data_IF_488655307147
#
_entry.id   IF_488655307147
#
_cell.length_a   1.000
_cell.length_b   1.000
_cell.length_c   1.000
_cell.angle_alpha   90.00
_cell.angle_beta   90.00
_cell.angle_gamma   90.00
#
_symmetry.space_group_name_H-M   'P 1'
#
loop_
_entity.id
_entity.type
_entity.pdbx_description
1 polymer ?
#
# COMPACT_ATOMS: atom_id res chain seq x y z
N UNK A 1 17.38 -4.92 4.19
CA UNK A 1 16.11 -4.51 5.07
C UNK A 1 15.03 -5.26 5.16
N UNK A 2 14.64 -6.04 5.73
CA UNK A 2 13.52 -7.34 5.64
C UNK A 2 12.18 -6.44 7.10
N UNK A 3 11.21 -6.78 6.00
CA UNK A 3 10.04 -7.17 6.95
C UNK A 3 9.75 -7.42 8.03
N UNK A 4 9.37 -7.51 9.33
CA UNK A 4 8.85 -8.10 10.41
C UNK A 4 8.11 -9.50 10.26
N UNK A 5 8.66 -10.78 10.93
CA UNK A 5 7.80 -12.01 10.26
C UNK A 5 6.55 -12.03 10.57
N UNK A 6 6.06 -11.31 11.28
CA UNK A 6 4.54 -11.48 11.14
C UNK A 6 3.61 -10.28 10.78
N UNK A 7 4.27 -9.01 9.94
CA UNK A 7 4.08 -7.91 9.22
C UNK A 7 3.16 -8.69 8.40
N UNK A 8 1.99 -7.91 7.97
CA UNK A 8 1.38 -8.11 6.40
C UNK A 8 2.31 -7.59 5.39
N UNK A 9 3.21 -6.71 5.58
CA UNK A 9 4.35 -6.86 4.86
C UNK A 9 5.01 -8.45 4.18
N UNK A 10 5.22 -9.13 4.79
CA UNK A 10 6.03 -10.08 5.30
C UNK A 10 5.18 -11.13 4.15
N UNK A 11 3.98 -10.94 3.68
CA UNK A 11 3.78 -11.98 2.46
C UNK A 11 3.91 -11.71 1.37
N UNK A 12 4.47 -10.00 1.10
CA UNK A 12 5.16 -10.03 -0.10
C UNK A 12 6.42 -10.37 -0.67
N UNK A 13 7.39 -10.80 0.71
CA UNK A 13 8.16 -11.57 0.26
C UNK A 13 9.03 -12.17 -0.95
N UNK A 14 9.92 -11.70 -1.79
CA UNK A 14 10.86 -11.03 -1.23
C UNK A 14 11.05 -9.42 -1.55
N UNK A 15 9.96 -8.59 -1.94
CA UNK A 15 9.99 -6.95 -2.16
C UNK A 15 8.57 -6.83 -1.38
N UNK A 16 8.92 -6.57 -0.08
CA UNK A 16 7.92 -6.42 1.47
C UNK A 16 7.15 -4.91 0.97
N UNK A 17 5.98 -5.41 1.01
CA UNK A 17 4.77 -3.86 1.28
C UNK A 17 4.83 -2.94 2.13
N UNK A 18 4.89 -1.61 2.44
CA UNK A 18 4.40 -0.49 2.97
C UNK A 18 3.50 0.35 2.68
N UNK A 19 2.15 0.73 3.79
CA UNK A 19 1.77 1.75 3.55
C UNK A 19 2.41 2.89 3.51
N UNK A 20 2.09 4.11 3.14
CA UNK A 20 2.64 5.56 2.77
C UNK A 20 1.41 6.23 3.88
N UNK A 21 2.28 7.23 4.79
CA UNK A 21 1.72 7.71 5.74
C UNK A 21 0.52 8.95 5.39
N UNK A 22 -0.89 8.97 5.06
CA UNK A 22 -1.45 9.73 4.63
C UNK A 22 -1.75 9.60 3.25
N UNK A 23 -0.75 9.32 2.56
CA UNK A 23 -1.21 9.23 0.92
C UNK A 23 -2.02 7.71 0.67
N UNK A 24 -3.12 7.42 0.30
CA UNK A 24 -4.04 6.41 -0.28
C UNK A 24 -4.07 6.35 -1.48
N UNK A 25 -3.17 6.73 -1.94
CA UNK A 25 -3.48 6.56 -3.77
C UNK A 25 -1.59 5.69 -3.91
N UNK A 26 -1.00 5.72 -3.10
CA UNK A 26 0.52 4.62 -3.40
C UNK A 26 0.71 4.01 -2.34
N UNK A 27 1.29 2.77 -2.34
CA UNK A 27 2.39 2.05 -1.67
C UNK A 27 3.90 2.15 -1.76
N UNK A 28 4.34 1.63 -1.00
CA UNK A 28 5.96 1.40 -1.72
C UNK A 28 6.50 0.02 -1.20
N UNK A 29 6.85 -0.24 -1.96
CA UNK A 29 7.55 -1.77 -1.96
C UNK A 29 9.08 -1.65 -2.20
N UNK A 30 9.83 -2.43 -1.64
CA UNK A 30 11.34 -2.81 -1.11
C UNK A 30 11.59 -3.97 -2.49
N UNK A 31 12.26 -3.59 -3.75
CA UNK A 31 13.13 -4.10 -4.56
C UNK A 31 14.56 -4.04 -4.36
N UNK A 32 15.03 -5.04 -4.29
CA UNK A 32 16.55 -5.33 -4.09
C UNK A 32 17.70 -4.23 -3.16
N UNK A 33 16.66 -3.58 -2.43
CA UNK A 33 16.94 -2.69 -1.32
C UNK A 33 16.97 -1.56 -1.71
N UNK A 34 15.94 -1.13 -2.86
CA UNK A 34 15.79 0.46 -3.10
C UNK A 34 13.84 0.63 -3.15
N UNK A 35 13.47 1.57 -2.46
CA UNK A 35 11.95 2.08 -2.02
C UNK A 35 11.41 2.16 -3.56
N UNK A 36 10.27 1.83 -4.07
CA UNK A 36 9.35 1.97 -5.32
C UNK A 36 8.62 2.47 -5.04
N UNK A 37 8.07 3.32 -4.98
CA UNK A 37 6.57 4.16 -4.92
C UNK A 37 5.60 2.93 -6.45
N UNK A 38 4.66 2.46 -5.75
CA UNK A 38 3.34 2.00 -6.83
C UNK A 38 2.05 2.84 -6.44
N UNK A 39 1.72 3.51 -7.85
CA UNK A 39 0.01 4.23 -7.34
C UNK A 39 -0.98 3.44 -7.85
N UNK A 40 -1.78 3.24 -6.73
CA UNK A 40 -3.02 2.61 -7.28
C UNK A 40 -3.62 3.33 -9.00
N UNK A 41 -4.37 2.14 -8.89
CA UNK A 41 -5.39 2.71 -10.52
C UNK A 41 -6.36 3.32 -9.94
N UNK A 42 -7.14 4.15 -10.98
CA UNK A 42 -7.83 4.92 -10.92
C UNK A 42 -9.08 4.60 -10.39
N UNK A 43 -9.44 5.65 -9.28
CA UNK A 43 -10.99 4.88 -8.17
C UNK A 43 -10.62 3.73 -7.46
N UNK A 44 -8.86 3.39 -6.99
CA UNK A 44 -8.77 2.61 -6.15
C UNK A 44 -7.81 3.47 -4.91
N UNK A 45 -7.51 2.81 -3.83
CA UNK A 45 -6.65 3.74 -2.62
C UNK A 45 -6.02 2.12 -2.31
N UNK A 46 -5.04 2.75 -1.27
CA UNK A 46 -4.80 1.54 -0.22
C UNK A 46 -5.42 0.74 0.58
N UNK A 47 -5.88 -0.41 0.61
CA UNK A 47 -6.00 -1.08 1.74
C UNK A 47 -4.66 -1.61 2.93
N UNK A 48 -4.48 -0.81 3.57
CA UNK A 48 -3.10 -0.69 4.81
C UNK A 48 -3.20 -1.98 5.67
N UNK A 49 -4.60 -2.68 5.76
CA UNK A 49 -4.86 -4.28 6.38
C UNK A 49 -4.50 -5.22 5.50
N UNK A 50 -3.92 -5.24 4.32
CA UNK A 50 -3.36 -6.42 3.62
C UNK A 50 -2.68 -5.62 1.99
N UNK A 51 -2.56 -4.25 2.23
CA UNK A 51 -1.51 -3.45 1.52
C UNK A 51 -1.74 -3.88 0.00
N UNK A 52 -3.26 -4.36 -0.53
CA UNK A 52 -3.59 -4.01 -1.73
C UNK A 52 -4.35 -2.60 -1.70
N UNK A 53 -4.25 -2.52 -4.01
CA UNK A 53 -5.26 -1.47 -3.97
C UNK A 53 -6.57 -2.05 -4.15
N UNK A 54 -7.80 -1.79 -3.72
CA UNK A 54 -8.85 -1.75 -3.82
C UNK A 54 -9.53 -0.68 -3.57
N UNK A 55 -11.16 -0.90 -4.05
CA UNK A 55 -12.29 0.31 -4.59
C UNK A 55 -12.30 1.20 -3.25
N UNK A 56 -12.47 2.47 -3.70
CA UNK A 56 -12.24 3.83 -2.62
C UNK A 56 -13.48 3.77 -1.63
N UNK A 57 -14.27 2.92 -2.06
CA UNK A 57 -15.90 2.22 -1.56
C UNK A 57 -15.17 1.24 0.01
N UNK A 58 -14.92 0.43 -0.35
CA UNK A 58 -14.40 -0.69 0.45
C UNK A 58 -13.09 -0.04 1.41
N UNK A 59 -12.60 1.25 1.36
CA UNK A 59 -11.60 1.73 1.76
C UNK A 59 -12.15 2.65 2.86
N UNK A 60 -13.21 2.95 3.40
CA UNK A 60 -13.61 3.91 4.36
C UNK A 60 -12.50 5.12 4.88
N UNK A 61 -11.99 4.91 5.18
CA UNK A 61 -10.14 6.03 5.84
C UNK A 61 -9.84 6.83 4.56
N UNK A 62 -9.89 5.82 3.41
CA UNK A 62 -9.38 6.40 2.23
C UNK A 62 -10.23 7.10 1.27
N UNK A 63 -11.93 7.16 1.75
CA UNK A 63 -12.73 7.20 0.47
C UNK A 63 -13.04 8.42 0.16
N UNK A 64 -12.40 9.68 0.82
CA UNK A 64 -12.15 10.99 0.19
C UNK A 64 -11.12 11.40 -0.40
N UNK A 65 -10.38 10.03 -0.74
CA UNK A 65 -8.77 10.67 -1.41
C UNK A 65 -8.87 10.76 -2.74
N UNK A 66 -9.95 10.19 -3.02
CA UNK A 66 -10.36 10.20 -4.77
C UNK A 66 -11.21 11.45 -5.13
N UNK A 67 -11.80 11.99 -4.52
CA UNK A 67 -12.57 13.22 -4.47
C UNK A 67 -11.88 14.84 -4.86
N UNK A 68 -9.70 14.42 -4.48
CA UNK A 68 -8.84 15.80 -4.25
C UNK A 68 -8.42 15.49 -5.69
#
# INVERSE_FOLDING_TARGET
MGAPAHSVSAKFLPFPRFAVPGDCGRLITWVNGHPRFISCEAGKVLEESILTCEDHELVPKCANFVRK
#
